data_IF_314854724181
#
_entry.id   IF_314854724181
#
_cell.length_a   1.000
_cell.length_b   1.000
_cell.length_c   1.000
_cell.angle_alpha   90.00
_cell.angle_beta   90.00
_cell.angle_gamma   90.00
#
_symmetry.space_group_name_H-M   'P 1'
#
loop_
_entity.id
_entity.type
_entity.pdbx_description
1 polymer ?
#
# COMPACT_ATOMS: atom_id res chain seq x y z
N UNK A 1 13.59 -2.96 3.05
CA UNK A 1 12.31 -2.57 4.41
C UNK A 1 12.22 -1.90 5.14
N UNK A 2 12.99 -1.41 5.94
CA UNK A 2 12.90 -1.07 7.70
C UNK A 2 13.51 0.60 6.95
N UNK A 3 14.80 0.54 5.89
CA UNK A 3 14.73 1.87 5.95
C UNK A 3 14.32 3.20 5.64
N UNK A 4 12.84 2.58 4.70
CA UNK A 4 12.22 3.88 4.43
C UNK A 4 11.23 3.59 5.43
N UNK A 5 10.40 3.06 6.30
CA UNK A 5 9.67 3.27 7.64
C UNK A 5 10.95 3.96 8.07
N UNK A 6 11.90 4.05 8.42
CA UNK A 6 13.09 4.71 9.16
C UNK A 6 13.27 6.01 8.56
N UNK A 7 13.07 6.22 7.34
CA UNK A 7 13.24 7.82 6.88
C UNK A 7 12.15 8.58 7.45
N UNK A 8 10.78 8.01 7.39
CA UNK A 8 9.37 9.22 7.65
C UNK A 8 9.32 8.96 8.58
N UNK A 9 9.39 7.75 9.35
CA UNK A 9 9.19 7.78 10.81
C UNK A 9 9.93 8.60 11.44
N UNK A 10 11.29 9.08 11.80
CA UNK A 10 12.34 9.89 11.93
C UNK A 10 11.89 11.17 11.78
N UNK A 11 10.93 11.76 10.93
CA UNK A 11 10.79 12.85 10.93
C UNK A 11 9.50 13.17 11.54
N UNK A 12 8.78 12.26 12.20
CA UNK A 12 7.80 12.57 13.42
C UNK A 12 8.06 11.84 14.41
N UNK A 13 9.34 11.59 14.68
CA UNK A 13 10.04 11.12 16.30
C UNK A 13 9.06 11.12 17.35
N UNK A 14 8.96 12.60 17.73
CA UNK A 14 8.19 13.27 19.01
C UNK A 14 6.73 13.13 18.99
N UNK A 15 5.90 13.17 17.66
CA UNK A 15 4.52 12.49 18.13
C UNK A 15 4.26 11.25 17.84
N UNK A 16 5.44 10.24 16.83
CA UNK A 16 5.07 8.78 17.41
C UNK A 16 5.40 8.20 18.83
N UNK A 17 6.27 8.79 19.35
CA UNK A 17 6.70 8.61 20.97
C UNK A 17 5.69 8.60 22.02
N UNK A 18 4.71 9.90 21.57
CA UNK A 18 3.80 10.38 22.05
C UNK A 18 2.60 9.48 21.66
N UNK A 19 2.49 8.63 20.59
CA UNK A 19 0.99 7.70 20.52
C UNK A 19 1.41 6.75 21.08
N UNK A 20 2.77 6.10 21.25
CA UNK A 20 3.02 4.70 21.46
C UNK A 20 3.07 4.76 23.75
N UNK A 21 3.25 5.61 23.56
CA UNK A 21 3.21 6.06 25.26
C UNK A 21 1.72 6.30 25.71
N UNK A 22 0.93 6.96 24.98
CA UNK A 22 -0.79 6.81 24.96
C UNK A 22 -1.29 5.27 24.67
N UNK A 23 -1.05 4.56 23.53
CA UNK A 23 -1.11 2.90 24.10
C UNK A 23 -0.59 2.25 25.32
N UNK A 24 0.50 2.47 25.39
CA UNK A 24 1.44 2.08 26.75
C UNK A 24 0.08 2.11 27.92
N UNK A 25 -0.52 3.81 28.28
CA UNK A 25 -1.21 4.22 28.83
C UNK A 25 -2.89 3.74 29.22
N UNK A 26 -3.19 3.79 27.93
CA UNK A 26 -4.52 2.65 27.85
C UNK A 26 -4.92 1.92 27.86
N UNK A 27 -3.40 0.40 27.53
CA UNK A 27 -3.73 -0.39 27.80
C UNK A 27 -3.26 -1.19 29.13
N UNK A 28 -2.18 0.04 29.86
CA UNK A 28 -2.19 -0.57 31.58
C UNK A 28 -3.77 -0.01 32.41
N UNK A 29 -4.56 1.16 31.66
CA UNK A 29 -5.68 1.26 32.09
C UNK A 29 -6.90 -0.13 31.96
N UNK A 30 -6.65 -0.35 30.84
CA UNK A 30 -7.56 -1.57 30.80
C UNK A 30 -6.93 -2.66 31.36
N UNK A 31 -6.28 -3.16 31.71
CA UNK A 31 -5.62 -3.94 32.68
C UNK A 31 -6.18 -3.98 34.24
N UNK A 32 -5.93 -2.57 34.22
CA UNK A 32 -5.89 -2.31 36.07
C UNK A 32 -7.77 -2.66 36.02
N UNK A 33 -8.95 -2.59 35.39
CA UNK A 33 -10.14 -2.73 35.13
C UNK A 33 -10.53 -4.38 35.99
N UNK A 34 -10.45 -5.24 35.24
CA UNK A 34 -10.70 -6.19 36.31
C UNK A 34 -9.99 -6.54 37.40
N UNK A 35 -8.75 -5.89 37.71
CA UNK A 35 -8.18 -5.81 39.60
C UNK A 35 -9.09 -5.17 40.33
N UNK A 36 -9.60 -4.32 39.67
CA UNK A 36 -10.59 -3.37 40.57
C UNK A 36 -12.03 -3.52 40.62
N UNK A 37 -12.40 -4.43 39.52
CA UNK A 37 -13.04 -4.93 39.78
C UNK A 37 -13.44 -6.06 40.98
N UNK A 38 -12.44 -6.70 40.59
CA UNK A 38 -12.01 -7.75 41.65
C UNK A 38 -12.28 -7.24 43.84
N UNK A 39 -12.04 -5.94 43.48
CA UNK A 39 -11.90 -5.40 44.83
C UNK A 39 -13.00 -5.02 44.75
N UNK A 40 -13.77 -4.47 44.26
CA UNK A 40 -15.01 -3.96 44.24
C UNK A 40 -16.06 -5.24 44.68
N UNK A 41 -16.03 -6.15 44.01
CA UNK A 41 -16.96 -7.03 44.56
C UNK A 41 -16.10 -7.62 46.18
N UNK A 42 -14.83 -7.93 46.88
CA UNK A 42 -14.03 -8.44 47.53
C UNK A 42 -14.46 -7.52 48.46
N UNK A 43 -14.14 -6.30 48.61
CA UNK A 43 -14.09 -5.49 49.56
C UNK A 43 -15.59 -4.42 49.62
N UNK A 44 -16.45 -4.65 48.69
CA UNK A 44 -17.59 -3.88 48.49
C UNK A 44 -18.99 -5.32 48.53
N UNK A 45 -18.73 -5.95 48.17
CA UNK A 45 -20.10 -6.44 48.00
C UNK A 45 -20.01 -7.59 48.62
N UNK A 46 -18.66 -8.58 48.99
CA UNK A 46 -18.57 -9.60 49.66
C UNK A 46 -18.71 -9.38 51.26
N UNK A 47 -17.75 -8.00 51.28
CA UNK A 47 -18.03 -7.16 52.59
C UNK A 47 -19.33 -6.42 53.62
N UNK A 48 -20.24 -6.23 52.09
CA UNK A 48 -21.81 -5.71 52.40
C UNK A 48 -21.35 -4.35 52.77
N UNK A 49 -20.00 -3.87 52.41
CA UNK A 49 -19.57 -2.06 52.62
C UNK A 49 -19.95 -1.22 51.34
N UNK A 50 -20.69 -0.51 51.68
CA UNK A 50 -21.44 0.43 50.85
C UNK A 50 -20.55 1.50 49.94
N UNK A 51 -20.07 2.14 51.53
CA UNK A 51 -18.82 2.81 51.26
C UNK A 51 -17.57 2.78 50.37
N UNK A 52 -17.04 1.13 50.40
CA UNK A 52 -16.07 0.72 50.00
C UNK A 52 -16.56 0.29 47.96
N UNK A 53 -17.90 0.08 47.97
CA UNK A 53 -18.44 0.18 46.35
C UNK A 53 -18.41 1.50 45.77
N UNK A 54 -18.66 2.44 46.10
CA UNK A 54 -18.51 3.76 45.87
C UNK A 54 -17.10 4.02 45.67
N UNK A 55 -16.04 4.32 46.41
CA UNK A 55 -14.98 4.38 46.80
C UNK A 55 -13.78 3.33 45.48
N UNK A 56 -14.12 2.24 45.09
CA UNK A 56 -13.47 1.52 44.24
C UNK A 56 -14.56 1.68 42.86
N UNK A 57 -15.41 1.56 42.81
CA UNK A 57 -16.32 2.29 41.81
C UNK A 57 -15.74 3.59 41.16
N UNK A 58 -15.79 4.68 42.36
CA UNK A 58 -15.30 5.77 41.73
C UNK A 58 -14.02 5.33 40.72
N UNK A 59 -13.04 4.83 41.62
CA UNK A 59 -11.89 4.81 41.01
C UNK A 59 -11.54 4.08 39.81
N UNK A 60 -12.73 3.02 39.45
CA UNK A 60 -12.68 2.21 38.18
C UNK A 60 -13.38 3.12 36.90
N UNK A 61 -14.24 4.11 37.18
CA UNK A 61 -14.62 5.21 36.59
C UNK A 61 -13.51 6.29 36.14
N UNK A 62 -13.18 6.77 36.91
CA UNK A 62 -11.81 7.35 36.60
C UNK A 62 -10.66 6.99 35.87
N UNK A 63 -10.10 6.06 36.10
CA UNK A 63 -9.79 4.83 35.14
C UNK A 63 -10.10 4.55 33.90
N UNK A 64 -11.03 4.38 33.80
CA UNK A 64 -11.81 3.94 32.51
C UNK A 64 -11.80 5.85 31.40
N UNK A 65 -12.30 6.79 32.81
CA UNK A 65 -12.16 8.21 31.71
C UNK A 65 -10.48 8.04 31.51
N UNK A 66 -9.60 8.41 31.93
CA UNK A 66 -8.51 7.76 31.37
C UNK A 66 -8.16 7.46 30.47
N UNK A 67 -8.38 5.97 30.39
CA UNK A 67 -8.18 5.35 29.52
C UNK A 67 -8.69 5.76 27.87
N UNK A 68 -10.23 6.02 28.38
CA UNK A 68 -10.50 6.46 26.96
C UNK A 68 -9.83 7.80 26.36
N UNK A 69 -9.32 8.96 27.56
CA UNK A 69 -8.67 9.87 27.23
C UNK A 69 -7.31 9.66 26.29
N UNK A 70 -6.70 8.41 26.56
CA UNK A 70 -5.45 7.93 25.83
C UNK A 70 -6.25 7.24 24.98
N UNK A 71 -7.22 7.12 24.75
CA UNK A 71 -7.78 5.93 23.42
C UNK A 71 -7.90 7.09 22.01
N UNK A 72 -8.28 8.45 22.83
CA UNK A 72 -8.70 9.15 21.56
C UNK A 72 -7.57 9.64 21.47
N UNK A 73 -6.70 10.30 22.39
CA UNK A 73 -5.74 10.95 22.06
C UNK A 73 -4.43 10.12 20.89
N UNK A 74 -4.06 8.76 21.22
CA UNK A 74 -4.13 7.92 20.28
C UNK A 74 -4.26 7.85 18.95
N UNK A 75 -5.50 7.79 19.12
CA UNK A 75 -6.76 7.34 18.01
C UNK A 75 -5.67 8.69 17.05
N UNK A 76 -6.08 10.11 17.39
CA UNK A 76 -6.24 10.86 16.30
C UNK A 76 -4.09 11.46 15.79
N UNK A 77 -3.56 10.93 16.97
CA UNK A 77 -1.92 11.24 16.93
C UNK A 77 -1.85 10.31 15.65
N UNK A 78 -2.11 9.04 16.12
CA UNK A 78 -1.77 7.56 14.80
C UNK A 78 -2.51 7.71 13.76
N UNK A 79 -3.45 8.42 13.77
CA UNK A 79 -4.24 8.88 12.19
C UNK A 79 -3.72 9.77 11.25
N UNK A 80 -3.01 11.25 12.69
CA UNK A 80 -2.60 12.12 11.74
C UNK A 80 -0.78 12.03 11.02
N UNK A 81 -0.42 11.33 12.28
CA UNK A 81 0.79 10.89 11.48
C UNK A 81 0.78 9.92 9.88
N UNK A 82 0.05 8.57 10.71
CA UNK A 82 -0.17 7.88 9.22
C UNK A 82 -0.20 8.92 7.83
N UNK A 83 -1.24 9.50 8.03
CA UNK A 83 -1.69 10.34 6.84
C UNK A 83 -0.75 11.42 6.59
N UNK A 84 0.16 11.86 7.28
CA UNK A 84 1.48 12.97 7.01
C UNK A 84 2.68 12.10 6.44
N UNK A 85 2.77 10.87 6.39
CA UNK A 85 3.65 9.93 6.70
C UNK A 85 3.25 9.67 5.09
N UNK A 86 1.70 8.91 4.66
CA UNK A 86 0.85 9.20 3.14
C UNK A 86 1.61 9.92 2.71
N UNK A 87 1.19 11.16 2.84
CA UNK A 87 1.07 12.46 1.89
C UNK A 87 2.49 12.61 1.35
N UNK A 88 3.60 12.81 2.53
CA UNK A 88 5.47 12.68 2.11
C UNK A 88 5.48 11.46 1.20
N UNK A 89 5.37 10.70 1.40
CA UNK A 89 5.31 9.47 0.13
C UNK A 89 5.07 9.88 -1.11
N UNK A 90 3.66 9.67 -0.91
CA UNK A 90 3.35 10.30 -2.41
C UNK A 90 3.87 11.48 -2.96
N UNK A 91 4.56 12.02 -2.18
CA UNK A 91 5.19 13.55 -2.87
C UNK A 91 6.48 13.34 -3.20
N UNK A 92 7.16 12.09 -2.27
CA UNK A 92 8.56 11.30 -2.75
C UNK A 92 8.36 10.93 -3.65
N UNK A 93 7.35 10.31 -3.97
CA UNK A 93 7.18 9.52 -5.47
C UNK A 93 6.61 9.50 -6.68
N UNK A 94 5.86 11.21 -6.11
CA UNK A 94 5.51 11.86 -7.58
C UNK A 94 6.75 12.90 -8.16
N UNK A 95 7.11 13.21 -7.07
CA UNK A 95 8.73 13.80 -7.55
C UNK A 95 9.67 13.13 -8.38
N UNK A 96 9.74 11.68 -7.94
CA UNK A 96 10.57 11.07 -8.45
C UNK A 96 9.87 10.31 -9.97
N UNK A 97 8.53 10.02 -10.02
CA UNK A 97 8.10 9.65 -11.01
C UNK A 97 8.19 10.98 -12.26
N UNK A 98 8.24 12.03 -11.81
CA UNK A 98 8.39 13.08 -13.21
C UNK A 98 9.79 13.30 -13.54
N UNK A 99 10.56 13.09 -12.63
CA UNK A 99 12.10 12.97 -13.16
C UNK A 99 12.46 11.92 -14.08
N UNK A 100 11.44 10.56 -13.98
CA UNK A 100 11.80 9.55 -14.51
C UNK A 100 12.09 9.75 -16.40
N UNK A 101 13.24 9.47 -16.85
CA UNK A 101 13.49 9.04 -18.13
C UNK A 101 12.44 8.19 -18.40
N UNK A 102 12.07 8.34 -20.32
CA UNK A 102 11.01 7.15 -20.54
C UNK A 102 11.36 6.04 -20.40
N UNK A 103 12.71 5.75 -20.72
CA UNK A 103 12.95 3.86 -20.59
C UNK A 103 12.78 3.37 -18.86
N UNK A 104 12.84 4.32 -17.86
CA UNK A 104 12.49 4.10 -16.87
C UNK A 104 10.90 4.27 -16.43
N UNK A 105 10.45 4.58 -17.25
CA UNK A 105 9.10 5.10 -17.04
C UNK A 105 8.13 3.53 -18.21
N UNK A 106 8.72 3.47 -19.01
CA UNK A 106 8.01 2.28 -19.68
C UNK A 106 8.76 0.53 -18.83
N UNK A 107 9.99 0.58 -18.79
CA UNK A 107 10.26 -0.31 -17.60
C UNK A 107 9.10 -0.44 -16.21
N UNK A 108 8.49 0.00 -16.02
CA UNK A 108 7.94 0.28 -14.42
C UNK A 108 6.05 0.29 -14.98
N UNK A 109 6.28 0.09 -16.12
CA UNK A 109 4.50 0.59 -16.89
C UNK A 109 3.93 1.41 -16.12
N UNK A 110 3.15 2.48 -16.80
CA UNK A 110 2.67 4.09 -16.30
C UNK A 110 1.55 3.72 -15.57
N UNK A 111 0.72 2.55 -15.92
CA UNK A 111 -0.56 2.15 -15.17
C UNK A 111 -0.39 1.14 -13.70
N UNK A 112 1.09 0.75 -13.50
CA UNK A 112 1.64 0.46 -12.59
C UNK A 112 2.28 1.69 -11.21
N UNK A 113 2.98 2.72 -11.80
CA UNK A 113 3.17 3.55 -11.04
C UNK A 113 1.96 4.62 -10.54
N UNK A 114 0.83 4.31 -11.18
CA UNK A 114 -0.13 4.84 -10.79
C UNK A 114 -0.90 4.18 -9.16
N UNK A 115 -0.83 2.74 -9.65
CA UNK A 115 -1.39 1.93 -8.75
C UNK A 115 -0.02 2.65 -7.10
N UNK A 116 1.16 2.63 -7.58
CA UNK A 116 1.83 2.36 -6.50
C UNK A 116 1.99 3.79 -5.49
N UNK A 117 1.22 4.87 -6.58
CA UNK A 117 1.12 6.07 -5.92
C UNK A 117 0.05 6.11 -4.77
N UNK A 118 -1.29 5.08 -5.16
CA UNK A 118 -2.40 5.25 -4.78
C UNK A 118 -2.62 4.26 -3.77
N UNK A 119 -2.47 2.94 -3.83
CA UNK A 119 -3.32 1.83 -3.69
C UNK A 119 -2.01 1.12 -2.69
N UNK A 120 -0.70 1.09 -3.12
CA UNK A 120 0.29 1.07 -2.14
C UNK A 120 0.77 1.51 -0.82
N UNK A 121 0.84 2.86 -2.01
CA UNK A 121 0.94 4.25 -0.04
C UNK A 121 -0.14 3.59 0.84
N UNK A 122 -1.42 3.83 0.09
CA UNK A 122 -2.26 3.52 1.51
C UNK A 122 -2.35 2.20 2.20
N UNK A 123 -1.63 1.05 1.90
CA UNK A 123 -1.64 -0.07 2.41
C UNK A 123 -0.75 0.59 3.19
N UNK A 124 0.60 0.63 3.21
CA UNK A 124 1.40 1.37 3.71
C UNK A 124 1.05 2.55 4.85
N UNK A 125 0.46 3.19 4.05
CA UNK A 125 -0.29 4.34 5.42
C UNK A 125 -1.27 3.41 6.66
N UNK A 126 -1.94 2.43 5.89
CA UNK A 126 -2.62 1.71 7.07
C UNK A 126 -1.72 0.86 8.04
N UNK A 127 -1.01 0.54 7.57
CA UNK A 127 -0.16 -0.38 8.05
C UNK A 127 0.70 0.26 9.47
N UNK A 128 1.11 1.49 8.87
CA UNK A 128 1.84 2.50 10.01
C UNK A 128 0.72 2.76 10.97
N UNK A 129 -0.37 3.31 11.13
CA UNK A 129 -1.84 3.45 11.33
C UNK A 129 -1.77 2.28 12.70
N UNK A 130 -2.20 0.86 11.83
CA UNK A 130 -2.40 -0.16 12.34
C UNK A 130 -1.28 -0.50 13.63
N UNK A 131 -0.10 -0.17 13.34
CA UNK A 131 1.45 -0.52 13.71
C UNK A 131 1.27 0.59 15.28
N UNK A 132 1.26 1.50 15.13
CA UNK A 132 0.79 2.45 16.45
C UNK A 132 -0.50 2.18 17.20
N UNK A 133 -0.90 1.21 16.64
CA UNK A 133 -2.52 1.51 17.60
C UNK A 133 -2.59 0.05 17.81
N UNK A 134 -2.45 -1.26 17.37
CA UNK A 134 -2.67 -2.33 17.79
C UNK A 134 -1.24 -3.14 17.95
N UNK A 135 -0.11 -3.15 16.89
CA UNK A 135 0.82 -3.92 17.40
C UNK A 135 1.50 -3.59 18.75
N UNK A 136 1.46 -2.75 19.38
CA UNK A 136 2.19 -2.20 20.57
C UNK A 136 0.75 -2.69 21.61
N UNK A 137 -0.05 -2.63 21.42
CA UNK A 137 -1.53 -2.92 22.53
C UNK A 137 -1.73 -3.97 22.77
N UNK A 138 -1.70 -4.84 21.52
CA UNK A 138 -1.84 -6.58 21.53
C UNK A 138 -1.08 -7.44 22.51
N UNK A 139 0.44 -6.96 22.21
CA UNK A 139 1.02 -7.89 23.19
C UNK A 139 1.41 -7.48 24.47
N UNK A 140 1.12 -6.28 24.98
CA UNK A 140 1.13 -5.56 26.28
C UNK A 140 0.03 -6.09 26.84
N UNK A 141 -1.56 -5.90 26.28
CA UNK A 141 -2.55 -6.54 26.66
C UNK A 141 -2.55 -8.04 26.95
N UNK A 142 -2.12 -8.97 26.18
CA UNK A 142 -1.75 -10.12 25.86
C UNK A 142 -0.92 -10.57 27.44
N UNK A 143 0.51 -10.16 27.26
CA UNK A 143 1.30 -10.45 28.44
C UNK A 143 1.02 -10.13 29.55
N UNK A 144 0.43 -8.79 29.86
CA UNK A 144 -0.17 -8.00 31.09
C UNK A 144 -1.29 -8.61 31.81
N UNK A 145 -2.15 -9.07 30.76
CA UNK A 145 -2.99 -9.88 31.81
C UNK A 145 -2.95 -11.43 31.78
N UNK A 146 -2.22 -12.58 31.38
CA UNK A 146 -1.05 -13.29 31.78
C UNK A 146 -0.73 -13.27 33.01
N UNK A 147 -0.18 -11.94 33.39
CA UNK A 147 0.82 -11.78 34.51
C UNK A 147 -0.30 -11.67 35.34
N UNK A 148 -1.05 -10.82 36.00
CA UNK A 148 -1.98 -10.45 36.57
C UNK A 148 -3.04 -11.46 36.78
N UNK A 149 -3.67 -11.94 36.01
CA UNK A 149 -3.74 -13.47 36.59
C UNK A 149 -3.38 -14.13 37.12
N UNK A 150 -1.87 -14.49 36.48
CA UNK A 150 -0.93 -15.14 37.77
C UNK A 150 -0.86 -14.76 39.04
N UNK A 151 -0.94 -13.29 39.11
CA UNK A 151 -0.58 -13.01 40.53
C UNK A 151 -1.62 -13.21 41.34
N UNK A 152 -2.95 -13.09 40.56
CA UNK A 152 -4.00 -13.39 41.52
C UNK A 152 -4.43 -14.30 42.23
N UNK A 153 -4.28 -15.56 41.22
CA UNK A 153 -4.19 -16.80 41.64
C UNK A 153 -3.58 -18.20 40.47
N UNK A 154 -2.53 -18.47 41.29
CA UNK A 154 -1.74 -19.24 39.99
C UNK A 154 -2.46 -20.89 39.86
N UNK A 155 -3.34 -21.40 40.19
CA UNK A 155 -3.69 -22.39 39.99
C UNK A 155 -5.19 -22.42 39.46
N UNK A 156 -5.82 -20.88 39.37
CA UNK A 156 -7.00 -21.09 38.20
C UNK A 156 -5.73 -20.28 36.96
N UNK A 157 -4.81 -19.53 36.95
CA UNK A 157 -4.19 -19.61 35.86
C UNK A 157 -3.59 -20.84 34.79
N UNK A 158 -3.51 -22.15 35.46
CA UNK A 158 -3.03 -22.94 34.50
C UNK A 158 -4.42 -23.23 33.62
N UNK A 159 -5.89 -22.76 34.20
CA UNK A 159 -6.93 -22.95 32.57
C UNK A 159 -6.10 -21.60 32.00
N UNK A 160 -6.23 -20.95 31.97
CA UNK A 160 -6.20 -19.59 31.15
C UNK A 160 -4.52 -19.67 30.23
N UNK A 161 -3.64 -20.74 31.13
CA UNK A 161 -2.72 -20.96 30.16
C UNK A 161 -2.85 -22.29 29.67
N UNK A 162 -3.84 -23.23 29.49
CA UNK A 162 -4.33 -24.36 28.70
C UNK A 162 -4.95 -23.70 27.49
N UNK A 163 -6.06 -22.81 27.92
CA UNK A 163 -6.96 -22.29 26.56
C UNK A 163 -6.05 -21.00 25.89
N UNK A 164 -5.03 -20.11 26.12
CA UNK A 164 -3.97 -19.88 25.26
C UNK A 164 -3.21 -21.30 24.47
N UNK A 165 -2.70 -21.60 25.15
CA UNK A 165 -2.22 -23.52 24.46
C UNK A 165 -3.22 -23.89 23.19
N UNK A 166 -4.16 -23.81 23.67
CA UNK A 166 -5.24 -24.40 22.81
C UNK A 166 -5.33 -23.45 21.28
N UNK A 167 -5.78 -22.24 21.69
CA UNK A 167 -5.97 -21.24 20.62
C UNK A 167 -5.05 -20.82 19.78
N UNK A 168 -3.70 -20.72 20.44
CA UNK A 168 -2.11 -20.63 19.79
C UNK A 168 -2.57 -22.20 18.70
N UNK A 169 -2.29 -23.13 19.07
CA UNK A 169 -2.40 -24.38 18.05
C UNK A 169 -3.40 -24.40 17.28
N UNK A 170 -4.83 -24.12 17.29
CA UNK A 170 -5.95 -23.43 16.54
C UNK A 170 -5.47 -22.58 15.47
N UNK A 171 -4.80 -21.72 15.98
CA UNK A 171 -4.42 -20.69 14.99
C UNK A 171 -3.11 -21.07 14.17
N UNK A 172 -2.39 -21.76 14.44
CA UNK A 172 -1.30 -22.52 13.36
C UNK A 172 -2.11 -23.29 12.65
N UNK A 173 -2.45 -24.17 13.12
CA UNK A 173 -3.18 -24.99 11.89
C UNK A 173 -4.33 -24.55 10.73
N UNK A 174 -5.25 -23.32 11.40
CA UNK A 174 -5.68 -22.40 10.55
C UNK A 174 -4.74 -21.97 9.24
N UNK A 175 -3.53 -20.93 10.05
CA UNK A 175 -2.55 -20.57 9.20
C UNK A 175 -2.37 -21.67 8.19
N UNK A 176 -1.68 -22.18 8.41
CA UNK A 176 -1.43 -23.58 7.61
C UNK A 176 -2.40 -24.29 6.45
N UNK A 177 -3.86 -24.46 7.22
CA UNK A 177 -5.05 -24.58 6.22
C UNK A 177 -4.84 -23.52 5.52
N UNK A 178 -5.35 -22.38 5.80
CA UNK A 178 -5.74 -21.23 5.03
C UNK A 178 -5.06 -20.74 3.81
N UNK A 179 -3.37 -20.75 4.05
CA UNK A 179 -2.36 -21.14 3.13
C UNK A 179 -2.98 -21.79 2.00
N UNK A 180 -3.05 -22.93 1.75
CA UNK A 180 -3.20 -24.07 1.17
C UNK A 180 -4.40 -23.55 0.13
N UNK A 181 -5.18 -23.29 0.63
CA UNK A 181 -6.79 -23.17 0.17
C UNK A 181 -6.85 -21.90 -0.50
N UNK A 182 -6.13 -21.25 -0.03
CA UNK A 182 -5.87 -19.36 -0.47
C UNK A 182 -5.22 -19.55 -1.55
N UNK A 183 -4.32 -20.37 -1.91
CA UNK A 183 -3.28 -20.36 -3.26
C UNK A 183 -4.08 -21.05 -4.36
N UNK A 184 -5.04 -22.13 -4.00
CA UNK A 184 -6.41 -22.62 -5.00
C UNK A 184 -7.08 -21.85 -5.24
N UNK A 185 -7.55 -21.12 -4.28
CA UNK A 185 -8.63 -19.82 -4.90
C UNK A 185 -7.75 -19.17 -5.51
N UNK A 186 -6.32 -18.59 -5.66
CA UNK A 186 -5.83 -17.59 -6.08
C UNK A 186 -5.70 -17.91 -7.48
N UNK A 187 -5.66 -19.53 -8.14
CA UNK A 187 -5.31 -19.69 -9.21
C UNK A 187 -6.54 -20.17 -9.58
N UNK A 188 -7.50 -20.16 -9.23
CA UNK A 188 -8.98 -20.27 -9.84
C UNK A 188 -9.30 -18.88 -10.37
N UNK A 189 -8.78 -17.97 -9.45
CA UNK A 189 -9.38 -15.94 -9.93
C UNK A 189 -8.28 -16.41 -11.41
N UNK A 190 -7.03 -16.49 -11.29
CA UNK A 190 -6.52 -16.64 -12.42
C UNK A 190 -6.56 -17.01 -13.71
N UNK A 191 -7.39 -18.21 -13.40
CA UNK A 191 -7.76 -18.92 -14.79
C UNK A 191 -9.31 -18.21 -14.74
N UNK A 192 -10.05 -17.57 -14.15
CA UNK A 192 -11.50 -16.72 -14.60
C UNK A 192 -11.13 -15.55 -14.98
N UNK A 193 -10.22 -15.05 -14.49
CA UNK A 193 -9.69 -14.01 -15.45
C UNK A 193 -8.94 -14.11 -17.07
N UNK A 194 -8.06 -15.38 -17.06
CA UNK A 194 -7.91 -15.33 -18.38
C UNK A 194 -8.37 -15.68 -19.43
N UNK A 195 -9.92 -16.80 -18.74
CA UNK A 195 -10.63 -16.71 -19.95
C UNK A 195 -11.13 -15.66 -20.41
N UNK A 196 -12.01 -14.38 -19.18
CA UNK A 196 -12.11 -13.34 -19.76
C UNK A 196 -11.33 -12.41 -20.44
N UNK A 197 -10.49 -12.58 -19.91
CA UNK A 197 -9.29 -11.45 -20.74
C UNK A 197 -8.83 -12.29 -22.43
N UNK A 198 -9.16 -13.54 -23.01
CA UNK A 198 -9.02 -14.04 -23.76
C UNK A 198 -10.45 -13.69 -24.87
N UNK A 199 -11.50 -14.09 -24.06
CA UNK A 199 -12.85 -13.44 -24.36
C UNK A 199 -12.73 -12.23 -25.07
N UNK A 200 -12.10 -10.78 -23.94
CA UNK A 200 -12.19 -9.59 -24.37
C UNK A 200 -11.31 -9.33 -25.88
N UNK A 201 -10.27 -9.84 -25.96
CA UNK A 201 -9.18 -10.10 -27.08
C UNK A 201 -9.72 -10.61 -27.78
N UNK A 202 -11.02 -11.56 -27.90
CA UNK A 202 -11.11 -12.38 -29.29
C UNK A 202 -12.56 -12.59 -29.64
N UNK A 203 -13.03 -10.79 -28.96
CA UNK A 203 -14.32 -10.50 -29.36
C UNK A 203 -15.41 -10.56 -30.48
N UNK A 204 -14.18 -9.85 -31.44
CA UNK A 204 -15.06 -10.00 -32.74
C UNK A 204 -14.71 -11.37 -33.45
N UNK A 205 -14.02 -12.42 -33.24
CA UNK A 205 -13.77 -13.73 -33.67
C UNK A 205 -15.30 -14.45 -32.76
N UNK A 206 -15.29 -14.48 -31.53
CA UNK A 206 -16.56 -15.05 -31.21
C UNK A 206 -17.68 -14.49 -31.68
N UNK A 207 -18.26 -13.23 -31.94
CA UNK A 207 -18.74 -12.86 -32.76
C UNK A 207 -19.07 -13.31 -34.05
N UNK A 208 -18.33 -12.96 -35.07
CA UNK A 208 -18.20 -13.42 -36.47
C UNK A 208 -18.39 -15.16 -36.29
N UNK A 209 -18.24 -15.82 -35.18
CA UNK A 209 -18.58 -17.62 -35.50
C UNK A 209 -19.84 -17.62 -34.54
N UNK A 210 -20.23 -16.72 -34.05
CA UNK A 210 -21.73 -16.91 -33.27
C UNK A 210 -21.52 -18.24 -32.08
N UNK A 211 -19.93 -18.05 -31.80
CA UNK A 211 -19.77 -18.88 -30.58
C UNK A 211 -19.95 -18.75 -28.83
N UNK A 212 -21.38 -18.22 -28.78
CA UNK A 212 -21.69 -17.55 -27.51
C UNK A 212 -21.54 -18.61 -26.37
N UNK A 213 -22.48 -19.87 -26.85
CA UNK A 213 -22.70 -20.56 -25.89
C UNK A 213 -21.25 -21.20 -25.17
N UNK A 214 -20.53 -21.53 -26.28
CA UNK A 214 -19.22 -22.16 -25.69
C UNK A 214 -18.38 -21.30 -25.01
N UNK A 215 -18.29 -20.09 -25.01
CA UNK A 215 -17.78 -18.55 -23.93
C UNK A 215 -18.35 -18.70 -22.86
N UNK A 216 -19.70 -18.82 -22.78
CA UNK A 216 -20.59 -19.08 -22.30
C UNK A 216 -19.98 -20.16 -21.00
N UNK A 217 -20.28 -21.54 -21.55
CA UNK A 217 -19.49 -22.65 -20.76
C UNK A 217 -18.24 -22.37 -20.47
N UNK A 218 -17.34 -22.28 -21.17
CA UNK A 218 -16.11 -21.69 -20.36
C UNK A 218 -16.31 -21.08 -19.59
N UNK A 219 -16.28 -20.04 -19.30
CA UNK A 219 -17.00 -18.75 -18.30
C UNK A 219 -17.64 -19.32 -17.28
N UNK A 220 -19.10 -19.98 -17.10
CA UNK A 220 -19.66 -21.04 -16.41
C UNK A 220 -18.93 -21.60 -15.45
N UNK A 221 -17.57 -22.70 -16.23
CA UNK A 221 -17.14 -23.81 -15.65
C UNK A 221 -15.74 -23.18 -14.50
N UNK A 222 -15.24 -22.05 -14.96
CA UNK A 222 -14.30 -21.32 -14.46
C UNK A 222 -15.21 -20.70 -13.21
N UNK A 223 -15.94 -20.14 -13.65
CA UNK A 223 -17.00 -19.28 -12.26
C UNK A 223 -17.62 -20.00 -11.15
N UNK A 224 -17.85 -21.68 -11.47
CA UNK A 224 -17.89 -22.25 -10.75
C UNK A 224 -16.52 -22.77 -9.91
N UNK A 225 -15.81 -23.15 -10.47
CA UNK A 225 -14.22 -23.83 -10.30
C UNK A 225 -13.69 -22.64 -8.68
N UNK A 226 -13.94 -21.18 -9.24
CA UNK A 226 -13.79 -19.88 -8.61
C UNK A 226 -14.66 -19.94 -6.85
N UNK A 227 -16.09 -20.01 -7.31
CA UNK A 227 -17.03 -20.42 -6.27
C UNK A 227 -16.92 -21.47 -5.46
N UNK A 228 -16.25 -22.53 -6.07
CA UNK A 228 -15.84 -23.71 -4.85
C UNK A 228 -14.82 -23.70 -3.96
N UNK A 229 -13.80 -23.15 -4.94
CA UNK A 229 -12.95 -22.90 -4.24
C UNK A 229 -12.76 -21.68 -3.13
N UNK A 230 -13.61 -20.27 -2.83
CA UNK A 230 -13.97 -19.73 -2.35
C UNK A 230 -14.28 -19.96 -1.48
N UNK A 231 -15.81 -20.41 -1.43
CA UNK A 231 -16.32 -21.13 -0.35
C UNK A 231 -15.96 -21.57 0.65
N UNK A 232 -14.29 -22.93 0.29
CA UNK A 232 -13.77 -23.63 0.53
C UNK A 232 -12.97 -22.88 1.20
N UNK A 233 -12.19 -21.94 0.89
CA UNK A 233 -11.18 -21.10 1.68
C UNK A 233 -11.91 -20.10 2.86
N UNK A 234 -13.22 -19.61 2.62
CA UNK A 234 -13.84 -18.72 3.39
C UNK A 234 -14.05 -19.70 4.68
N UNK A 235 -14.44 -21.12 4.50
CA UNK A 235 -15.25 -21.97 5.60
C UNK A 235 -13.87 -21.85 6.64
N UNK A 236 -12.59 -21.85 6.44
CA UNK A 236 -11.80 -22.20 7.10
C UNK A 236 -11.45 -20.82 8.29
N UNK A 237 -11.78 -19.63 7.71
CA UNK A 237 -11.46 -18.20 8.13
C UNK A 237 -12.55 -18.21 9.04
N UNK A 238 -13.83 -18.71 8.39
CA UNK A 238 -15.39 -18.57 9.32
C UNK A 238 -15.30 -19.30 10.62
N UNK A 239 -14.55 -20.79 10.68
CA UNK A 239 -14.76 -21.81 11.18
C UNK A 239 -13.87 -21.38 12.44
N UNK A 240 -13.09 -20.24 12.28
CA UNK A 240 -11.85 -19.75 13.82
C UNK A 240 -12.78 -19.13 14.97
N UNK A 241 -13.51 -18.37 14.26
CA UNK A 241 -13.80 -17.34 15.19
C UNK A 241 -14.90 -18.08 16.23
N UNK A 242 -15.84 -18.91 15.86
CA UNK A 242 -16.58 -20.20 17.22
C UNK A 242 -15.86 -20.64 17.38
N UNK A 243 -14.74 -21.76 17.04
CA UNK A 243 -13.83 -22.43 18.05
C UNK A 243 -12.99 -21.37 18.81
N UNK A 244 -12.68 -20.39 18.70
CA UNK A 244 -12.31 -19.37 19.42
C UNK A 244 -13.22 -19.37 20.80
N UNK A 245 -14.37 -18.88 20.24
CA UNK A 245 -15.40 -18.47 21.18
C UNK A 245 -16.13 -19.54 22.28
N UNK A 246 -15.74 -20.82 21.49
CA UNK A 246 -16.34 -21.99 22.34
C UNK A 246 -14.98 -22.30 23.37
N UNK A 247 -13.64 -22.25 22.82
CA UNK A 247 -12.50 -22.10 23.92
C UNK A 247 -12.70 -21.07 25.18
N UNK A 248 -13.30 -20.00 24.73
CA UNK A 248 -13.67 -19.01 25.39
C UNK A 248 -14.57 -19.68 26.10
N UNK A 249 -15.95 -19.83 25.89
CA UNK A 249 -16.89 -20.45 26.79
C UNK A 249 -16.58 -21.56 27.71
N UNK A 250 -15.72 -22.71 27.18
CA UNK A 250 -15.19 -23.72 28.24
C UNK A 250 -14.44 -23.55 29.21
N UNK A 251 -13.32 -22.24 28.57
CA UNK A 251 -12.61 -22.14 29.82
C UNK A 251 -13.21 -21.32 30.60
N UNK A 252 -14.20 -20.38 30.49
CA UNK A 252 -14.92 -19.46 31.52
C UNK A 252 -15.46 -20.24 32.50
N UNK A 253 -16.36 -21.81 31.84
CA UNK A 253 -16.93 -22.91 32.83
C UNK A 253 -16.33 -23.31 33.88
N UNK A 254 -14.81 -23.93 33.26
CA UNK A 254 -13.50 -24.30 33.67
C UNK A 254 -13.03 -23.21 35.32
N UNK A 255 -13.43 -22.04 35.03
CA UNK A 255 -12.56 -21.02 35.86
C UNK A 255 -13.47 -20.78 37.17
N UNK A 256 -14.93 -20.89 36.55
CA UNK A 256 -15.93 -20.97 37.25
C UNK A 256 -16.29 -22.11 38.29
N UNK A 257 -16.06 -23.14 37.60
CA UNK A 257 -15.91 -24.16 38.04
C UNK A 257 -15.24 -24.92 39.30
N UNK A 258 -13.94 -24.69 38.83
CA UNK A 258 -12.33 -24.51 39.89
C UNK A 258 -12.55 -23.00 40.37
N UNK A 259 -12.90 -22.34 40.46
CA UNK A 259 -12.83 -21.26 41.25
C UNK A 259 -13.82 -21.29 41.78
N UNK A 260 -14.92 -21.80 41.86
CA UNK A 260 -16.00 -22.22 43.11
C UNK A 260 -15.86 -23.11 43.98
N UNK A 261 -15.05 -24.10 43.74
CA UNK A 261 -14.11 -24.96 44.69
C UNK A 261 -13.46 -24.76 45.64
N UNK A 262 -12.34 -23.99 44.64
CA UNK A 262 -11.36 -22.93 45.40
C UNK A 262 -12.12 -22.25 46.45
N UNK A 263 -13.02 -21.30 46.37
CA UNK A 263 -14.17 -20.38 46.75
C UNK A 263 -14.39 -21.17 48.21
N UNK A 264 -14.92 -22.30 47.97
CA UNK A 264 -14.92 -22.81 49.87
C UNK A 264 -14.47 -23.57 50.47
N UNK A 265 -13.30 -23.89 49.80
CA UNK A 265 -11.90 -24.45 50.36
C UNK A 265 -11.68 -23.04 50.83
N UNK A 266 -11.45 -21.73 50.69
CA UNK A 266 -10.62 -20.43 51.25
C UNK A 266 -10.04 -20.23 50.28
N UNK A 267 -9.50 -20.59 49.33
CA UNK A 267 -8.87 -20.41 48.89
C UNK A 267 -8.36 -19.62 47.43
N UNK A 268 -9.58 -18.90 46.88
CA UNK A 268 -10.29 -17.98 45.86
C UNK A 268 -11.19 -17.07 46.40
N UNK A 269 -11.16 -15.78 46.19
CA UNK A 269 -12.38 -14.97 46.61
C UNK A 269 -13.09 -14.60 45.50
N UNK A 270 -14.84 -14.32 45.37
CA UNK A 270 -15.18 -14.35 43.95
C UNK A 270 -14.94 -13.29 43.13
N UNK A 271 -14.23 -12.17 43.64
CA UNK A 271 -14.13 -10.95 42.61
C UNK A 271 -13.00 -11.40 41.95
N UNK A 272 -11.93 -12.63 42.55
CA UNK A 272 -10.92 -12.85 41.59
C UNK A 272 -11.26 -14.10 40.61
N UNK A 273 -12.20 -14.86 40.84
CA UNK A 273 -12.71 -15.46 39.63
C UNK A 273 -13.61 -14.65 38.61
N UNK A 274 -14.05 -13.66 38.98
CA UNK A 274 -14.49 -12.21 38.03
C UNK A 274 -13.65 -11.90 37.14
N UNK A 275 -12.61 -11.56 37.75
CA UNK A 275 -11.52 -10.84 36.63
C UNK A 275 -10.46 -11.77 35.91
N UNK A 276 -10.53 -13.07 36.72
CA UNK A 276 -9.97 -14.34 35.92
C UNK A 276 -10.94 -14.44 34.62
N UNK A 277 -12.17 -14.28 34.40
CA UNK A 277 -13.19 -14.56 32.80
C UNK A 277 -12.60 -12.76 32.31
N UNK A 278 -12.69 -12.30 32.60
CA UNK A 278 -12.38 -10.84 31.97
C UNK A 278 -10.67 -11.20 31.41
N UNK A 279 -9.70 -11.15 32.56
CA UNK A 279 -8.46 -11.32 31.65
C UNK A 279 -8.60 -12.46 30.23
N UNK A 280 -9.41 -13.41 31.11
CA UNK A 280 -9.28 -14.52 29.89
C UNK A 280 -9.84 -14.45 28.21
N UNK A 281 -10.97 -13.24 28.19
CA UNK A 281 -11.85 -12.41 27.09
C UNK A 281 -10.27 -11.54 26.46
N UNK A 282 -9.48 -11.16 26.83
CA UNK A 282 -8.70 -10.27 27.16
C UNK A 282 -7.11 -10.69 26.28
N UNK A 283 -6.92 -11.74 26.60
CA UNK A 283 -5.93 -12.50 26.84
C UNK A 283 -6.53 -12.91 24.78
N UNK A 284 -7.68 -13.44 24.82
CA UNK A 284 -7.85 -13.87 23.82
C UNK A 284 -8.12 -13.22 22.46
N UNK A 285 -8.75 -12.17 23.04
CA UNK A 285 -8.93 -11.03 22.03
C UNK A 285 -7.84 -10.47 21.30
N UNK A 286 -6.27 -10.31 22.36
CA UNK A 286 -5.59 -9.63 22.11
C UNK A 286 -4.39 -10.84 21.13
N UNK A 287 -4.81 -12.01 20.99
CA UNK A 287 -4.20 -13.41 20.28
C UNK A 287 -5.11 -13.23 19.12
N UNK A 288 -6.32 -12.56 19.05
CA UNK A 288 -7.12 -12.40 17.56
C UNK A 288 -6.48 -11.14 16.58
N UNK A 289 -6.28 -9.86 17.86
CA UNK A 289 -5.60 -9.07 17.01
C UNK A 289 -3.95 -9.20 16.42
N UNK A 290 -3.18 -9.82 17.06
CA UNK A 290 -2.09 -10.09 16.69
C UNK A 290 -2.03 -10.91 15.26
N UNK A 291 -2.77 -11.95 15.42
CA UNK A 291 -3.32 -12.86 13.64
C UNK A 291 -3.34 -11.66 12.78
N UNK A 292 -4.31 -10.47 12.75
CA UNK A 292 -4.39 -9.70 11.95
C UNK A 292 -3.93 -8.59 11.10
N UNK A 293 -2.68 -8.15 12.49
CA UNK A 293 -1.29 -7.51 12.30
C UNK A 293 -0.82 -8.23 11.16
N UNK A 294 -0.44 -9.65 11.72
CA UNK A 294 0.67 -10.38 10.48
C UNK A 294 0.14 -10.42 9.16
N UNK A 295 -1.25 -10.43 8.93
CA UNK A 295 -2.00 -10.57 7.50
C UNK A 295 -1.81 -8.96 6.95
N UNK A 296 -1.99 -7.95 7.57
CA UNK A 296 -1.44 -6.89 6.63
C UNK A 296 0.23 -6.16 6.80
N UNK A 297 0.88 -6.94 7.67
CA UNK A 297 2.41 -7.08 7.48
C UNK A 297 2.77 -7.62 6.32
N UNK A 298 2.28 -9.05 6.15
CA UNK A 298 2.60 -9.34 4.78
C UNK A 298 2.66 -9.07 3.27
N UNK A 299 0.67 -8.26 3.50
CA UNK A 299 0.78 -7.80 2.24
C UNK A 299 1.61 -6.24 2.00
N UNK A 300 1.50 -5.42 3.36
CA UNK A 300 2.37 -4.42 3.14
C UNK A 300 3.95 -4.28 2.83
N UNK A 301 4.45 -5.38 3.05
CA UNK A 301 5.72 -5.92 2.49
C UNK A 301 5.72 -6.13 1.01
N UNK A 302 4.94 -6.68 0.58
CA UNK A 302 5.01 -6.28 -1.12
C UNK A 302 4.85 -5.05 -1.46
N UNK A 303 4.13 -4.37 -1.01
CA UNK A 303 3.68 -2.92 -1.26
C UNK A 303 4.92 -2.11 -0.90
N UNK A 304 5.43 -2.16 -0.33
CA UNK A 304 6.46 -1.53 0.28
C UNK A 304 7.94 -1.72 -0.82
N UNK A 305 8.29 -3.26 -1.10
CA UNK A 305 8.94 -3.57 -1.83
C UNK A 305 8.85 -2.66 -3.59
N UNK A 306 7.52 -2.74 -3.79
CA UNK A 306 7.16 -2.04 -4.98
C UNK A 306 7.70 -0.69 -5.11
N UNK A 307 7.35 0.22 -3.75
CA UNK A 307 8.01 1.79 -3.43
C UNK A 307 9.04 1.82 -3.83
N UNK A 308 9.84 0.84 -2.77
CA UNK A 308 11.56 0.73 -2.93
C UNK A 308 11.93 0.95 -4.48
N UNK A 309 11.25 -0.23 -5.05
CA UNK A 309 11.68 -0.09 -6.18
C UNK A 309 11.43 1.34 -7.39
N UNK A 310 10.54 1.87 -7.15
CA UNK A 310 10.52 3.24 -7.94
C UNK A 310 11.43 4.24 -7.25
N UNK A 311 11.55 4.31 -5.92
CA UNK A 311 12.47 5.26 -5.29
C UNK A 311 13.89 5.47 -5.40
N UNK A 312 14.02 3.88 -5.23
CA UNK A 312 15.83 3.55 -5.85
C UNK A 312 16.19 3.65 -7.38
N UNK A 313 14.73 3.76 -8.20
CA UNK A 313 15.40 3.48 -9.11
C UNK A 313 16.12 4.85 -9.76
N UNK A 314 17.65 4.52 -10.51
CA UNK A 314 18.43 5.70 -10.77
C UNK A 314 17.60 6.73 -12.03
N UNK A 315 18.00 7.88 -12.04
CA UNK A 315 17.31 8.93 -12.91
C UNK A 315 18.50 8.93 -14.02
N UNK A 316 18.10 8.35 -15.71
CA UNK A 316 18.99 8.08 -16.60
C UNK A 316 19.95 9.50 -16.73
N UNK A 317 19.11 10.21 -17.19
CA UNK A 317 19.78 11.47 -17.33
C UNK A 317 20.25 12.26 -16.10
N UNK A 318 21.22 12.75 -15.91
CA UNK A 318 21.81 13.76 -14.70
C UNK A 318 22.06 15.36 -15.30
N UNK A 319 21.32 16.38 -14.72
CA UNK A 319 21.13 17.82 -15.25
C UNK A 319 22.66 18.54 -15.13
N UNK A 320 23.56 18.44 -16.20
CA UNK A 320 24.82 18.94 -16.11
C UNK A 320 24.95 19.45 -17.43
N UNK A 321 25.14 20.71 -17.14
CA UNK A 321 25.46 22.27 -17.88
C UNK A 321 24.50 23.52 -17.91
N UNK A 322 25.36 24.22 -18.64
CA UNK A 322 24.32 25.32 -18.70
C UNK A 322 23.37 26.06 -20.22
N UNK A 323 21.91 26.07 -19.56
CA UNK A 323 20.78 26.24 -21.09
C UNK A 323 21.85 27.19 -22.10
N UNK A 324 22.18 26.44 -23.36
CA UNK A 324 22.64 27.18 -24.38
C UNK A 324 21.42 27.24 -25.41
N UNK A 325 21.48 28.25 -26.12
CA UNK A 325 20.54 28.41 -27.24
C UNK A 325 21.24 27.81 -28.72
N UNK A 326 20.51 27.26 -29.23
CA UNK A 326 21.41 26.18 -30.68
C UNK A 326 20.57 27.09 -31.56
N UNK A 327 21.41 27.02 -32.99
CA UNK A 327 21.19 27.50 -34.07
C UNK A 327 20.10 26.49 -35.02
N UNK A 328 20.02 25.51 -34.80
CA UNK A 328 19.18 24.18 -35.11
C UNK A 328 19.67 23.46 -36.23
N UNK A 329 21.32 23.33 -36.50
CA UNK A 329 21.43 22.19 -37.35
C UNK A 329 21.69 20.70 -36.67
N UNK A 330 20.98 19.65 -36.95
CA UNK A 330 20.81 18.68 -36.78
C UNK A 330 21.74 17.49 -37.63
N UNK A 331 22.12 16.71 -36.87
CA UNK A 331 22.73 15.10 -37.66
C UNK A 331 22.72 13.93 -37.35
N UNK A 332 22.31 12.72 -38.02
CA UNK A 332 22.31 11.78 -37.35
C UNK A 332 23.61 11.08 -38.33
N UNK A 333 24.59 9.91 -37.37
CA UNK A 333 25.41 9.86 -38.39
C UNK A 333 25.67 7.77 -37.30
N UNK A 334 24.88 7.16 -38.48
CA UNK A 334 25.26 5.67 -38.09
C UNK A 334 24.13 4.89 -37.23
N UNK A 335 23.19 5.84 -37.25
CA UNK A 335 22.25 5.45 -35.39
C UNK A 335 21.36 4.29 -35.96
N UNK A 336 21.35 3.39 -34.96
CA UNK A 336 20.71 2.14 -34.48
C UNK A 336 20.20 2.24 -33.20
N UNK A 337 18.86 2.25 -33.48
CA UNK A 337 18.05 2.36 -32.14
C UNK A 337 17.19 1.08 -31.94
N UNK A 338 17.19 -0.01 -30.58
CA UNK A 338 15.86 -0.40 -30.27
C UNK A 338 15.22 -0.17 -29.10
N UNK A 339 13.83 -0.44 -28.86
CA UNK A 339 13.39 -0.16 -27.77
C UNK A 339 13.61 -1.08 -26.14
N UNK A 340 13.97 -0.35 -25.19
CA UNK A 340 14.48 -1.39 -24.43
C UNK A 340 13.54 -2.08 -24.26
N UNK A 341 12.23 -1.88 -24.36
CA UNK A 341 11.01 -3.20 -23.70
C UNK A 341 10.62 -3.07 -25.36
N UNK A 342 10.39 -4.54 -25.73
CA UNK A 342 9.73 -5.37 -26.71
C UNK A 342 10.91 -6.49 -27.23
N UNK A 343 10.90 -6.50 -28.62
CA UNK A 343 11.29 -7.53 -29.55
C UNK A 343 12.64 -6.25 -29.79
N UNK A 344 13.93 -7.16 -29.83
CA UNK A 344 15.70 -6.64 -29.69
C UNK A 344 15.25 -6.40 -31.39
N UNK A 345 14.61 -6.08 -32.04
CA UNK A 345 14.74 -5.75 -33.99
C UNK A 345 14.50 -4.19 -33.44
N UNK A 346 16.02 -3.83 -34.86
CA UNK A 346 16.02 -2.13 -34.29
C UNK A 346 15.00 -1.60 -35.27
N UNK A 347 14.16 -0.37 -34.27
CA UNK A 347 13.35 0.44 -34.73
C UNK A 347 14.02 1.58 -35.65
N UNK A 348 15.08 1.91 -35.86
CA UNK A 348 15.86 2.26 -36.50
C UNK A 348 17.63 1.53 -36.86
N UNK A 349 17.83 1.05 -38.22
CA UNK A 349 19.04 0.92 -38.58
C UNK A 349 20.02 1.39 -39.16
N UNK A 350 21.29 1.74 -38.61
CA UNK A 350 22.30 2.57 -39.44
C UNK A 350 21.64 3.53 -40.24
N UNK A 351 21.11 4.62 -39.85
CA UNK A 351 20.81 5.70 -40.30
C UNK A 351 21.19 7.45 -40.27
N UNK A 352 21.56 7.55 -41.49
CA UNK A 352 22.65 8.94 -41.58
C UNK A 352 21.75 9.94 -42.38
N UNK A 353 21.87 11.28 -42.04
CA UNK A 353 21.51 11.91 -42.76
C UNK A 353 21.36 13.77 -41.84
N UNK A 354 22.05 14.81 -42.66
CA UNK A 354 21.59 15.96 -41.95
C UNK A 354 21.03 17.12 -42.46
N UNK A 355 20.19 17.91 -41.64
CA UNK A 355 19.64 19.27 -41.88
C UNK A 355 20.38 20.07 -41.50
N UNK A 356 20.62 21.48 -42.32
CA UNK A 356 21.18 22.84 -41.93
C UNK A 356 19.95 23.62 -41.32
N UNK A 357 20.23 24.66 -40.98
CA UNK A 357 19.32 25.65 -40.22
C UNK A 357 18.30 25.98 -40.95
N UNK A 358 17.20 25.97 -40.85
CA UNK A 358 16.30 26.85 -41.81
C UNK A 358 15.93 25.53 -42.74
N UNK A 359 15.83 24.93 -43.02
CA UNK A 359 15.90 23.70 -44.24
C UNK A 359 14.38 22.67 -43.45
N UNK A 360 13.82 22.25 -44.20
CA UNK A 360 13.11 20.59 -43.85
C UNK A 360 13.00 19.85 -44.52
N UNK A 361 13.38 18.85 -43.58
CA UNK A 361 12.79 17.39 -43.94
C UNK A 361 11.68 16.70 -44.02
N UNK A 362 10.89 15.63 -45.14
CA UNK A 362 10.13 15.53 -45.32
C UNK A 362 10.69 13.84 -44.83
N UNK A 363 9.78 13.22 -43.99
CA UNK A 363 10.25 11.67 -43.70
C UNK A 363 8.77 11.16 -44.11
N UNK A 364 9.24 10.36 -44.99
CA UNK A 364 7.71 9.14 -45.69
C UNK A 364 8.05 8.28 -45.73
N UNK A 365 7.26 7.34 -44.77
CA UNK A 365 6.82 5.31 -45.22
C UNK A 365 6.08 4.73 -44.11
N UNK A 366 5.90 3.69 -44.50
CA UNK A 366 4.83 2.43 -43.94
C UNK A 366 4.83 2.94 -42.29
N UNK A 367 3.46 2.65 -41.44
CA UNK A 367 3.35 2.84 -40.25
C UNK A 367 4.41 1.85 -39.67
N UNK A 368 4.59 2.16 -38.79
CA UNK A 368 5.90 1.03 -37.40
C UNK A 368 7.58 1.18 -38.19
N UNK A 369 7.53 2.66 -39.30
CA UNK A 369 9.33 2.70 -40.46
C UNK A 369 9.85 3.44 -39.22
N UNK A 370 9.63 3.40 -38.33
CA UNK A 370 10.54 4.77 -37.45
C UNK A 370 10.50 5.99 -37.19
N UNK A 371 9.26 6.33 -37.78
CA UNK A 371 9.39 8.12 -38.06
C UNK A 371 8.53 8.96 -36.98
N UNK A 372 8.16 8.35 -36.08
CA UNK A 372 7.87 8.61 -34.38
C UNK A 372 9.39 8.84 -33.43
N UNK A 373 9.58 7.32 -34.04
CA UNK A 373 11.04 7.24 -33.29
C UNK A 373 12.37 8.46 -33.47
N UNK A 374 12.26 8.98 -34.63
CA UNK A 374 13.37 9.83 -34.90
C UNK A 374 12.64 11.05 -34.09
N UNK A 375 11.49 11.98 -34.07
CA UNK A 375 11.21 12.44 -33.01
C UNK A 375 11.42 12.67 -31.65
N UNK A 376 12.01 11.31 -31.37
CA UNK A 376 11.82 10.82 -29.51
C UNK A 376 13.38 10.81 -29.50
N UNK A 377 13.95 10.45 -30.22
CA UNK A 377 15.29 10.53 -30.38
C UNK A 377 16.17 12.16 -30.27
N UNK A 378 15.33 12.90 -31.11
CA UNK A 378 15.96 14.39 -31.46
C UNK A 378 15.40 14.61 -29.56
N UNK A 379 14.28 14.59 -29.24
CA UNK A 379 13.97 15.17 -28.02
C UNK A 379 14.58 14.13 -26.41
N UNK A 380 15.79 13.23 -26.99
CA UNK A 380 16.40 12.60 -26.27
C UNK A 380 15.63 12.42 -25.08
N UNK A 381 14.32 11.74 -25.68
CA UNK A 381 13.58 10.53 -24.75
C UNK A 381 14.40 8.85 -24.51
N UNK A 382 15.21 9.09 -25.46
CA UNK A 382 16.02 7.62 -25.23
C UNK A 382 17.55 8.03 -25.47
N UNK A 383 18.31 6.95 -25.99
CA UNK A 383 19.69 7.52 -26.09
C UNK A 383 19.62 6.16 -26.96
N UNK A 384 20.86 6.37 -28.46
CA UNK A 384 20.99 5.31 -29.28
C UNK A 384 21.54 4.30 -28.66
N UNK A 385 21.77 2.83 -29.30
CA UNK A 385 22.49 2.08 -29.17
C UNK A 385 23.28 2.02 -29.75
N UNK A 386 24.20 2.97 -30.93
CA UNK A 386 24.87 2.47 -32.00
C UNK A 386 24.88 3.96 -32.92
N UNK A 387 25.92 4.70 -33.19
CA UNK A 387 26.06 6.02 -33.66
C UNK A 387 25.86 7.11 -32.61
N UNK A 388 25.48 8.50 -33.29
CA UNK A 388 25.46 9.69 -32.53
C UNK A 388 24.56 10.45 -33.30
N UNK A 389 23.47 11.31 -32.59
CA UNK A 389 22.64 12.18 -33.09
C UNK A 389 23.49 13.55 -32.43
N UNK A 390 23.86 14.63 -33.71
CA UNK A 390 24.71 15.95 -33.53
C UNK A 390 23.56 16.90 -33.48
N UNK A 391 23.67 17.97 -32.54
CA UNK A 391 22.41 19.06 -32.63
C UNK A 391 24.04 20.31 -32.45
N UNK A 392 24.16 20.95 -33.34
CA UNK A 392 25.09 22.52 -33.34
C UNK A 392 26.26 21.71 -33.58
N UNK A 393 26.27 20.56 -34.02
CA UNK A 393 27.80 19.75 -34.28
C UNK A 393 27.99 18.70 -32.78
N UNK A 394 27.87 19.05 -32.01
CA UNK A 394 27.84 18.48 -30.62
C UNK A 394 26.52 17.41 -30.47
N UNK A 395 27.11 16.26 -29.94
CA UNK A 395 26.73 14.83 -29.78
C UNK A 395 25.58 15.43 -28.38
N UNK A 396 24.42 15.02 -28.69
CA UNK A 396 23.33 14.94 -27.98
C UNK A 396 22.95 14.62 -26.58
N UNK A 397 23.94 13.68 -26.07
CA UNK A 397 24.45 12.86 -24.99
C UNK A 397 24.98 13.93 -23.89
N UNK A 398 25.74 14.81 -24.44
CA UNK A 398 26.86 15.78 -24.09
C UNK A 398 26.54 17.42 -23.74
N UNK A 399 25.29 17.51 -24.39
CA UNK A 399 24.03 18.46 -23.88
C UNK A 399 23.26 18.18 -22.50
N UNK A 400 23.28 19.26 -21.80
CA UNK A 400 22.13 19.12 -20.92
C UNK A 400 20.28 19.21 -21.93
N UNK A 401 19.89 18.08 -21.17
CA UNK A 401 18.59 17.57 -21.37
C UNK A 401 17.46 18.84 -21.40
N UNK A 402 17.98 20.44 -20.29
CA UNK A 402 16.96 21.00 -20.61
C UNK A 402 17.19 22.24 -21.73
N UNK A 403 18.90 22.11 -22.00
CA UNK A 403 19.02 22.39 -23.19
C UNK A 403 18.80 22.13 -24.86
N UNK A 404 18.60 21.05 -24.82
CA UNK A 404 17.78 19.77 -25.90
C UNK A 404 15.92 19.85 -25.82
N UNK A 405 15.33 20.56 -25.00
CA UNK A 405 13.86 20.59 -24.88
C UNK A 405 13.55 22.02 -24.96
N UNK A 406 14.39 22.75 -24.45
CA UNK A 406 14.27 23.99 -24.86
C UNK A 406 14.54 24.82 -26.09
N UNK A 407 15.07 24.24 -26.67
CA UNK A 407 15.79 24.44 -28.80
C UNK A 407 15.14 23.54 -29.02
N UNK A 408 14.32 22.29 -29.06
CA UNK A 408 13.50 21.76 -30.25
C UNK A 408 12.27 21.25 -29.46
N UNK A 409 11.31 21.45 -30.39
CA UNK A 409 9.81 21.47 -30.18
C UNK A 409 9.30 20.22 -30.83
N UNK A 410 7.78 19.68 -29.74
CA UNK A 410 7.39 18.29 -30.89
C UNK A 410 6.00 18.79 -31.26
N UNK A 411 5.38 18.30 -31.93
CA UNK A 411 3.96 18.55 -32.22
C UNK A 411 3.66 17.29 -32.27
N UNK A 412 2.80 16.27 -31.06
CA UNK A 412 2.84 15.34 -31.29
C UNK A 412 1.13 14.93 -32.16
N UNK A 413 1.44 13.53 -32.79
CA UNK A 413 0.38 13.09 -33.45
C UNK A 413 -1.64 13.47 -32.97
N UNK A 414 -1.34 12.97 -31.39
CA UNK A 414 -2.55 12.83 -30.94
C UNK A 414 -2.37 14.51 -29.70
N UNK A 415 -2.44 15.41 -29.90
CA UNK A 415 -3.04 16.71 -28.59
C UNK A 415 -3.74 15.81 -27.14
N UNK A 416 -3.00 16.28 -26.35
CA UNK A 416 -3.13 16.23 -25.26
C UNK A 416 -3.50 17.46 -24.44
N UNK A 417 -4.83 17.76 -24.23
CA UNK A 417 -5.16 18.83 -23.33
C UNK A 417 -4.91 18.44 -21.50
N UNK A 418 -4.04 19.45 -20.91
CA UNK A 418 -4.20 18.94 -19.13
C UNK A 418 -5.37 20.19 -19.02
N UNK A 419 -6.10 19.87 -17.40
CA UNK A 419 -7.29 19.99 -16.96
C UNK A 419 -7.17 21.47 -16.90
N UNK A 420 -8.13 22.59 -16.94
CA UNK A 420 -7.67 23.88 -17.24
C UNK A 420 -8.04 24.52 -18.25
N UNK A 421 -7.56 25.91 -18.26
CA UNK A 421 -8.00 26.77 -19.39
C UNK A 421 -7.22 26.59 -20.34
N UNK A 422 -7.35 26.83 -21.62
CA UNK A 422 -6.98 26.78 -23.00
C UNK A 422 -5.75 27.59 -23.14
N UNK A 423 -5.94 28.65 -22.88
CA UNK A 423 -4.85 29.71 -22.37
C UNK A 423 -3.80 29.34 -21.30
N UNK A 424 -4.10 28.56 -20.45
CA UNK A 424 -2.98 27.59 -19.59
C UNK A 424 -2.22 26.93 -20.18
N UNK A 425 -2.82 25.87 -21.16
CA UNK A 425 -2.89 24.86 -22.08
C UNK A 425 -1.17 25.28 -22.60
N UNK A 426 -1.92 26.64 -23.66
CA UNK A 426 -0.75 26.68 -24.26
C UNK A 426 0.37 27.66 -23.31
N UNK A 427 0.34 28.30 -22.80
CA UNK A 427 1.73 28.55 -21.88
C UNK A 427 2.73 27.88 -21.55
N UNK A 428 2.02 26.39 -21.64
CA UNK A 428 2.91 25.13 -20.66
C UNK A 428 4.39 25.06 -21.91
N UNK A 429 4.28 25.90 -23.08
CA UNK A 429 5.51 26.11 -24.04
C UNK A 429 6.23 27.37 -23.29
N UNK A 430 5.97 28.19 -22.81
CA UNK A 430 6.04 29.30 -22.34
C UNK A 430 5.29 29.80 -21.28
N UNK A 431 5.69 30.16 -20.09
CA UNK A 431 4.53 30.29 -18.89
C UNK A 431 4.93 31.76 -18.88
N UNK A 432 5.88 32.26 -19.43
CA UNK A 432 5.85 33.99 -19.20
C UNK A 432 5.02 34.69 -20.55
N UNK A 433 4.78 33.52 -21.79
CA UNK A 433 4.34 33.92 -22.34
C UNK A 433 2.98 35.37 -21.80
N UNK A 434 2.86 36.63 -22.79
CA UNK A 434 1.64 37.44 -22.28
C UNK A 434 0.10 37.18 -23.03
N UNK A 435 -0.64 37.63 -22.77
CA UNK A 435 -2.19 37.55 -23.23
C UNK A 435 -2.02 37.21 -24.42
N UNK A 436 -1.27 38.40 -25.06
CA UNK A 436 -1.38 38.59 -26.80
C UNK A 436 -0.74 37.32 -27.64
N UNK A 437 0.55 37.45 -26.66
CA UNK A 437 1.31 36.10 -27.52
C UNK A 437 -0.01 34.92 -27.54
N UNK A 438 -0.15 34.53 -26.44
CA UNK A 438 -0.72 33.15 -26.38
C UNK A 438 -2.39 33.16 -27.49
N UNK A 439 -2.96 34.68 -27.71
CA UNK A 439 -3.74 34.81 -28.68
C UNK A 439 -3.36 34.69 -30.31
N UNK A 440 -2.38 35.07 -30.17
CA UNK A 440 -1.61 35.04 -31.33
C UNK A 440 -1.69 33.39 -31.84
N UNK A 441 -1.10 32.54 -30.84
CA UNK A 441 -0.57 31.18 -31.22
C UNK A 441 -2.11 30.67 -31.00
N UNK A 442 -2.97 31.23 -30.74
CA UNK A 442 -4.45 30.58 -31.23
C UNK A 442 -4.70 30.35 -32.96
N UNK A 443 -4.22 31.55 -32.82
CA UNK A 443 -4.90 32.03 -34.25
C UNK A 443 -3.68 31.43 -35.50
N UNK A 444 -2.37 30.85 -35.30
CA UNK A 444 -1.65 30.41 -36.41
C UNK A 444 -2.13 28.94 -36.71
N UNK A 445 -2.96 28.30 -35.12
CA UNK A 445 -3.32 26.52 -36.03
C UNK A 445 -4.63 26.94 -36.26
N UNK A 446 -5.42 27.92 -36.50
CA UNK A 446 -6.92 27.95 -37.59
C UNK A 446 -6.13 28.12 -38.70
N UNK A 447 -5.06 28.03 -39.58
CA UNK A 447 -4.76 28.92 -40.99
C UNK A 447 -4.01 27.22 -41.51
N UNK A 448 -5.27 27.12 -42.79
CA UNK A 448 -4.21 25.77 -43.71
C UNK A 448 -3.00 26.19 -43.96
N UNK A 449 -1.84 25.36 -43.95
CA UNK A 449 -0.74 25.05 -44.58
C UNK A 449 -0.65 25.20 -46.32
N UNK A 450 -0.30 26.60 -46.47
CA UNK A 450 -0.47 27.57 -47.87
C UNK A 450 0.72 26.40 -48.84
#
# INVERSE_FOLDING_TARGET
MFGIYHKYIARYKLPFCISILCVACEAACDLLGPTIMARVINEGIAAKAVSSVFHWGGMMLLIALAGAAFAISRSVLSSKISQRIGADLRHDLFQKIVHFSEPSADRLQGGSLITRMTNDTTQVTQFINGMMRIFIKAPITCVGSIVLASLLNLRLSLVVYASVAVVAVLLTISMKLSYRRFAKLQSAMDRLNSVVQEYLLGVRLVKAFGAYDEEARRFSQANTSLMKRGVSAQLVITLISPMISLTIGIGTVLILALGGRLFTLGQARPGDISAFVIYMSQILSSLLMITNIFNTFVRTKASTARIQEVLDAQNDFSPQGVVEKLSGAVAFEDVTFAYPTGSQVPALSKLSFCVRPGESLAVIGSTGSGKSTLCWLLLRFYDVNEGRILLDGRDIRTLDIDTVRQNVAIVPQKAMLFSGTVAQSIRWGDPNASDEAVRAARFVSDEPPS
#
